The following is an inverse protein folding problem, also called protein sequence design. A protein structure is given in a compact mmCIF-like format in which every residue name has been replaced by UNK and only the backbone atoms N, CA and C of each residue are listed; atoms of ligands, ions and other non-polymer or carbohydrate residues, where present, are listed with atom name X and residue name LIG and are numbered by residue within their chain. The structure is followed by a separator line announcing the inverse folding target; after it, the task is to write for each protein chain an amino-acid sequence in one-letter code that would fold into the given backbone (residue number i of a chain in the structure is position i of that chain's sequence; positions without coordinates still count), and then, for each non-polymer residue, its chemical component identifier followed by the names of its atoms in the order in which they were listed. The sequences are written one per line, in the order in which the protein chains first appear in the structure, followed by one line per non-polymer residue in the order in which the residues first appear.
data_IF_696457098956
#
_entry.id   IF_696457098956
#
_cell.length_a   1.000
_cell.length_b   1.000
_cell.length_c   1.000
_cell.angle_alpha   90.00
_cell.angle_beta   90.00
_cell.angle_gamma   90.00
#
_symmetry.space_group_name_H-M   'P 1'
#
loop_
_entity.id
_entity.type
_entity.pdbx_description
1 polymer ?
#
# COMPACT_ATOMS: atom_id res chain seq x y z
N UNK A 1 19.84 -10.32 70.96
CA UNK A 1 19.66 -9.21 69.55
C UNK A 1 19.71 -10.31 68.44
N UNK A 2 17.95 -10.47 68.16
CA UNK A 2 18.19 -10.82 66.70
C UNK A 2 18.07 -9.86 65.73
N UNK A 3 19.07 -9.79 64.79
CA UNK A 3 18.99 -9.39 63.91
C UNK A 3 18.23 -9.63 62.42
N UNK A 4 17.00 -8.64 62.48
CA UNK A 4 16.20 -9.82 61.02
C UNK A 4 17.12 -8.92 59.63
N UNK A 5 18.04 -9.80 58.83
CA UNK A 5 18.45 -9.37 58.01
C UNK A 5 17.31 -9.18 56.68
N UNK A 6 17.27 -7.79 56.43
CA UNK A 6 15.91 -7.17 55.73
C UNK A 6 16.65 -8.01 54.13
N UNK A 7 15.25 -8.89 53.32
CA UNK A 7 15.25 -9.68 52.71
C UNK A 7 14.83 -7.77 51.57
N UNK A 8 15.66 -7.95 51.13
CA UNK A 8 15.29 -6.34 49.60
C UNK A 8 14.93 -7.32 48.43
N UNK A 9 13.47 -7.32 48.56
CA UNK A 9 12.89 -7.58 47.38
C UNK A 9 12.78 -6.74 45.87
N UNK A 10 13.61 -7.18 45.06
CA UNK A 10 13.75 -5.89 43.63
C UNK A 10 12.65 -6.23 42.87
N UNK A 11 11.62 -5.56 42.30
CA UNK A 11 11.17 -6.00 41.33
C UNK A 11 12.03 -5.97 39.85
N UNK A 12 11.86 -6.63 39.14
CA UNK A 12 12.78 -6.75 37.67
C UNK A 12 12.36 -5.67 37.29
N UNK A 13 12.96 -5.15 36.14
CA UNK A 13 12.81 -4.00 35.05
C UNK A 13 11.62 -4.84 34.14
N UNK A 14 10.77 -3.29 34.04
CA UNK A 14 9.66 -3.89 32.88
C UNK A 14 10.32 -4.47 31.58
N UNK A 15 9.55 -5.68 31.18
CA UNK A 15 9.92 -6.29 29.64
C UNK A 15 9.45 -4.83 28.86
N UNK A 16 10.42 -4.55 27.82
CA UNK A 16 9.60 -3.23 27.07
C UNK A 16 10.11 -3.89 25.29
N UNK A 17 9.08 -3.79 24.33
CA UNK A 17 9.51 -4.16 23.32
C UNK A 17 9.10 -2.89 22.13
N UNK A 18 9.98 -2.34 21.05
CA UNK A 18 9.21 -1.40 20.02
C UNK A 18 9.05 -1.81 18.88
N UNK A 19 8.23 -1.91 18.04
CA UNK A 19 8.34 -2.15 17.26
C UNK A 19 8.41 -1.29 15.60
N UNK A 20 8.76 0.21 16.11
CA UNK A 20 9.07 1.08 15.11
C UNK A 20 7.63 1.36 14.40
N UNK A 21 7.65 2.68 14.24
CA UNK A 21 6.15 3.45 13.11
C UNK A 21 6.05 2.88 12.04
N UNK A 22 5.03 2.76 12.23
CA UNK A 22 4.21 2.32 10.64
C UNK A 22 4.62 3.13 9.38
N UNK A 23 4.18 2.47 8.64
CA UNK A 23 5.14 2.63 7.17
C UNK A 23 4.33 2.70 5.92
N UNK A 24 4.48 3.31 4.90
CA UNK A 24 3.74 3.22 4.03
C UNK A 24 4.88 2.35 3.05
N UNK A 25 4.49 1.47 1.87
CA UNK A 25 5.12 0.75 0.87
C UNK A 25 4.50 0.84 -0.42
N UNK A 26 4.83 0.62 -1.54
CA UNK A 26 3.96 0.62 -3.13
C UNK A 26 3.85 -1.00 -2.69
N UNK A 27 2.68 -1.13 -3.73
CA UNK A 27 2.55 -2.93 -3.76
C UNK A 27 4.18 -3.70 -4.76
N UNK A 28 3.89 -4.50 -3.59
CA UNK A 28 4.84 -5.65 -4.52
C UNK A 28 6.64 -5.01 -4.01
N UNK A 29 6.41 -4.22 -3.22
CA UNK A 29 7.94 -3.54 -2.84
C UNK A 29 8.22 -4.04 -1.28
N UNK A 30 9.04 -3.64 -0.48
CA UNK A 30 9.43 -4.03 0.82
C UNK A 30 10.17 -3.29 1.79
N UNK A 31 9.66 -3.25 3.47
CA UNK A 31 10.44 -2.58 4.05
C UNK A 31 11.08 -3.42 5.24
N UNK A 32 12.24 -2.58 5.57
CA UNK A 32 12.56 -3.43 7.09
C UNK A 32 12.02 -2.83 8.05
N UNK A 33 11.53 -4.13 9.06
CA UNK A 33 10.54 -3.96 10.53
C UNK A 33 12.15 -3.90 11.00
N UNK A 34 11.92 -2.91 12.52
CA UNK A 34 12.94 -3.12 13.51
C UNK A 34 12.71 -3.18 15.12
N UNK A 35 12.59 -4.53 15.91
CA UNK A 35 12.19 -4.26 16.86
C UNK A 35 13.25 -4.26 17.80
N UNK A 36 12.71 -3.02 19.01
CA UNK A 36 14.09 -2.77 19.94
C UNK A 36 13.31 -3.50 21.48
N UNK A 37 14.55 -3.56 22.14
CA UNK A 37 13.88 -4.03 23.39
C UNK A 37 14.95 -3.65 24.65
N UNK A 38 14.66 -4.00 25.76
CA UNK A 38 15.17 -4.03 27.02
C UNK A 38 15.65 -5.15 27.67
N UNK A 39 14.84 -6.03 27.17
CA UNK A 39 15.73 -7.54 27.81
C UNK A 39 16.55 -7.93 26.85
N UNK A 40 17.66 -8.68 28.07
CA UNK A 40 18.78 -9.43 27.89
C UNK A 40 19.16 -10.02 28.74
N UNK A 41 19.32 -11.84 28.58
CA UNK A 41 18.82 -12.23 27.08
C UNK A 41 17.72 -12.52 26.89
N UNK A 42 16.97 -12.52 25.29
CA UNK A 42 16.13 -13.14 24.56
C UNK A 42 15.98 -14.46 24.90
N UNK A 43 15.02 -14.69 25.31
CA UNK A 43 14.40 -16.25 24.88
C UNK A 43 13.86 -16.78 23.81
N UNK A 44 13.10 -15.95 23.54
CA UNK A 44 12.18 -16.43 22.40
C UNK A 44 11.37 -14.65 21.66
N UNK A 45 11.45 -14.59 20.48
CA UNK A 45 10.75 -13.24 19.75
C UNK A 45 10.06 -14.03 18.70
N UNK A 46 8.95 -13.50 18.49
CA UNK A 46 8.22 -14.13 17.36
C UNK A 46 6.78 -12.77 16.61
N UNK A 47 7.05 -13.26 15.15
CA UNK A 47 6.43 -12.31 14.74
C UNK A 47 4.79 -12.41 14.14
N UNK A 48 3.75 -12.13 14.29
CA UNK A 48 2.59 -12.53 13.42
C UNK A 48 1.79 -11.44 12.76
N UNK A 49 1.03 -11.64 12.07
CA UNK A 49 1.19 -12.96 11.00
C UNK A 49 2.88 -12.79 10.14
N UNK A 50 3.10 -14.31 9.86
CA UNK A 50 4.37 -14.94 9.24
C UNK A 50 4.41 -14.04 7.53
N UNK A 51 3.14 -14.26 7.42
CA UNK A 51 2.90 -13.83 5.80
C UNK A 51 3.41 -12.29 5.32
N UNK A 52 4.31 -12.86 4.44
CA UNK A 52 5.31 -11.83 3.91
C UNK A 52 5.83 -10.95 4.56
N UNK A 53 7.11 -11.90 5.61
CA UNK A 53 7.70 -11.86 6.50
C UNK A 53 8.68 -12.86 6.08
N UNK A 54 9.75 -12.04 6.16
CA UNK A 54 11.45 -13.00 5.64
C UNK A 54 11.60 -14.05 6.96
N UNK A 55 11.17 -13.67 8.13
CA UNK A 55 11.73 -14.35 9.47
C UNK A 55 10.51 -13.90 10.04
N UNK A 56 10.38 -14.85 11.41
CA UNK A 56 9.27 -14.38 12.81
C UNK A 56 10.27 -14.67 13.77
N UNK A 57 11.05 -15.26 13.96
CA UNK A 57 12.06 -15.44 15.03
C UNK A 57 13.55 -14.29 14.82
N UNK A 58 13.19 -13.01 14.38
CA UNK A 58 14.20 -12.41 14.07
C UNK A 58 14.10 -11.13 14.42
N UNK A 59 15.15 -10.17 15.04
CA UNK A 59 14.73 -8.66 15.46
C UNK A 59 14.49 -7.64 14.51
N UNK A 60 15.05 -8.08 13.06
CA UNK A 60 14.83 -7.43 11.90
C UNK A 60 14.50 -7.98 10.81
N UNK A 61 13.54 -8.39 10.74
CA UNK A 61 12.26 -9.24 9.10
C UNK A 61 12.34 -7.96 8.23
N UNK A 62 12.14 -8.64 7.12
CA UNK A 62 11.51 -7.67 5.82
C UNK A 62 10.19 -8.15 5.59
N UNK A 63 9.80 -7.26 5.84
CA UNK A 63 8.00 -6.96 5.37
C UNK A 63 7.97 -7.07 4.09
N UNK A 64 7.12 -7.78 3.08
CA UNK A 64 6.83 -7.35 1.82
C UNK A 64 4.93 -8.30 1.84
N UNK A 65 4.18 -7.27 2.75
CA UNK A 65 2.90 -8.00 2.14
C UNK A 65 2.18 -7.31 1.33
N UNK A 66 1.05 -8.16 0.68
CA UNK A 66 0.36 -7.76 -0.49
C UNK A 66 -0.87 -6.58 -0.42
N UNK A 67 -1.61 -6.62 1.24
CA UNK A 67 -2.43 -5.54 1.45
C UNK A 67 -1.90 -5.17 3.11
N UNK A 68 -2.99 -4.56 3.00
CA UNK A 68 -2.31 -3.59 4.78
C UNK A 68 -2.43 -4.38 6.11
N UNK A 69 -1.34 -4.59 6.14
CA UNK A 69 -0.89 -5.78 7.44
C UNK A 69 -0.47 -4.93 8.51
N UNK A 70 -1.25 -5.78 9.77
CA UNK A 70 -0.15 -4.72 11.16
C UNK A 70 0.40 -6.19 11.73
N UNK A 71 1.29 -6.42 11.93
CA UNK A 71 2.44 -7.45 12.61
C UNK A 71 2.64 -6.91 13.81
N UNK A 72 2.61 -7.71 14.96
CA UNK A 72 2.64 -7.74 15.97
C UNK A 72 4.33 -9.07 16.39
N UNK A 73 4.65 -7.93 17.32
CA UNK A 73 5.81 -8.70 17.81
C UNK A 73 5.83 -8.84 19.36
N UNK A 74 6.26 -10.52 19.80
CA UNK A 74 5.83 -10.67 21.49
C UNK A 74 7.33 -11.46 21.47
N UNK A 75 8.06 -10.60 22.37
CA UNK A 75 9.26 -11.04 23.17
C UNK A 75 8.88 -11.48 24.80
N UNK A 76 9.91 -13.12 24.74
CA UNK A 76 9.93 -13.49 26.34
C UNK A 76 11.38 -13.41 26.59
N UNK A 77 11.32 -12.76 27.80
CA UNK A 77 12.27 -12.59 28.65
C UNK A 77 12.76 -14.10 29.33
N UNK A 78 14.03 -14.59 29.85
CA UNK A 78 14.52 -15.60 30.84
C UNK A 78 13.38 -16.27 31.74
N UNK A 79 12.40 -14.71 32.73
CA UNK A 79 12.04 -15.10 33.62
C UNK A 79 10.36 -15.35 32.96
N UNK A 80 10.12 -15.35 31.47
CA UNK A 80 8.78 -16.18 31.55
C UNK A 80 7.97 -14.61 31.16
N UNK A 81 8.49 -13.29 31.33
CA UNK A 81 7.68 -12.52 30.72
C UNK A 81 7.47 -11.83 29.35
N UNK A 82 6.23 -11.65 29.22
CA UNK A 82 6.10 -11.18 27.90
C UNK A 82 6.00 -9.39 27.95
N UNK A 83 6.36 -9.43 26.59
CA UNK A 83 6.69 -7.59 25.66
C UNK A 83 6.00 -8.19 24.27
N UNK A 84 4.72 -7.04 24.26
CA UNK A 84 4.12 -7.34 22.70
C UNK A 84 4.31 -5.87 22.57
N UNK A 85 4.25 -5.46 21.12
CA UNK A 85 3.85 -4.01 20.02
C UNK A 85 3.60 -4.33 18.85
N UNK A 86 3.12 -3.72 18.20
CA UNK A 86 2.93 -3.81 16.82
C UNK A 86 3.09 -2.26 15.86
N UNK A 87 3.36 -3.12 14.49
CA UNK A 87 3.98 -2.27 13.40
C UNK A 87 2.65 -2.23 12.44
N UNK A 88 1.97 -1.47 11.56
CA UNK A 88 1.02 -1.51 10.58
C UNK A 88 2.69 -1.34 9.25
N UNK A 89 1.92 -1.89 8.40
CA UNK A 89 2.72 -1.92 7.09
C UNK A 89 1.38 -1.80 6.28
N UNK A 90 1.00 0.02 5.65
CA UNK A 90 0.50 0.36 4.82
C UNK A 90 0.66 0.15 3.17
N UNK A 91 0.19 -0.92 2.32
CA UNK A 91 0.38 -0.80 0.97
C UNK A 91 -0.49 0.12 0.08
N UNK A 92 0.30 0.97 -0.50
CA UNK A 92 -0.22 2.23 -1.62
C UNK A 92 -0.04 1.51 -3.31
N UNK A 93 -1.68 1.13 -3.63
CA UNK A 93 -1.37 0.83 -4.99
C UNK A 93 -1.75 2.22 -6.33
N UNK A 94 -0.66 2.19 -6.29
CA UNK A 94 -0.84 3.48 -7.50
C UNK A 94 -0.68 3.07 -8.99
N UNK A 95 -2.01 3.09 -9.47
CA UNK A 95 -1.24 2.69 -11.24
C UNK A 95 -1.05 4.11 -12.06
N UNK A 96 -0.41 3.95 -13.33
CA UNK A 96 0.01 4.67 -13.84
C UNK A 96 -1.08 5.32 -14.79
N UNK A 97 -1.44 6.32 -15.09
CA UNK A 97 -2.17 6.90 -16.00
C UNK A 97 -1.90 7.61 -17.02
N UNK A 98 -1.62 7.42 -18.61
CA UNK A 98 -1.07 8.29 -19.55
C UNK A 98 -1.21 9.58 -19.46
N UNK A 99 -0.30 10.48 -19.54
CA UNK A 99 -1.07 11.67 -20.03
C UNK A 99 -0.80 12.35 -21.62
N UNK A 100 -1.08 11.35 -22.27
CA UNK A 100 -1.00 11.59 -23.70
C UNK A 100 -1.38 10.42 -24.84
N UNK A 101 -2.04 10.76 -25.97
CA UNK A 101 -2.23 9.47 -26.88
C UNK A 101 -2.35 9.91 -28.15
N UNK A 102 -2.15 9.40 -29.35
CA UNK A 102 -1.94 9.37 -30.71
C UNK A 102 -2.74 8.83 -31.33
N UNK A 103 -4.18 9.11 -31.69
CA UNK A 103 -5.01 8.21 -32.35
C UNK A 103 -4.85 7.98 -34.07
N UNK A 104 -3.74 7.48 -34.54
CA UNK A 104 -3.40 7.74 -35.61
C UNK A 104 -3.56 6.67 -36.93
N UNK A 105 -4.11 5.31 -36.16
CA UNK A 105 -3.92 4.07 -36.80
C UNK A 105 -2.20 3.34 -37.12
N UNK A 106 -1.83 3.72 -36.16
CA UNK A 106 -0.09 3.27 -36.30
C UNK A 106 0.15 1.98 -35.67
N UNK A 107 -0.87 1.86 -34.21
CA UNK A 107 -1.06 0.63 -33.74
C UNK A 107 -0.52 0.88 -32.20
N UNK A 108 0.12 2.03 -31.84
CA UNK A 108 0.91 2.55 -30.81
C UNK A 108 0.22 4.11 -30.28
N UNK A 109 -0.31 3.63 -28.94
CA UNK A 109 -0.59 4.92 -28.16
C UNK A 109 -2.27 5.54 -28.86
N UNK A 110 -3.35 4.37 -29.72
CA UNK A 110 -4.06 4.70 -30.75
C UNK A 110 -5.67 4.93 -29.47
N UNK A 111 -5.39 4.16 -28.59
CA UNK A 111 -6.51 4.97 -27.24
C UNK A 111 -5.97 5.40 -26.02
N UNK A 112 -6.31 5.86 -25.74
CA UNK A 112 -6.19 6.74 -24.06
C UNK A 112 -6.38 4.91 -23.06
N UNK A 113 -5.98 4.59 -23.14
CA UNK A 113 -6.22 3.12 -21.96
C UNK A 113 -4.89 2.98 -20.77
N UNK A 114 -5.80 2.50 -19.80
CA UNK A 114 -5.15 2.37 -18.20
C UNK A 114 -5.06 0.87 -18.58
N UNK A 115 -3.76 0.47 -18.10
CA UNK A 115 -3.32 -0.74 -17.89
C UNK A 115 -2.95 -1.35 -16.54
N UNK A 116 -3.71 -2.26 -15.48
CA UNK A 116 -3.57 -2.58 -14.23
C UNK A 116 -4.22 -3.62 -14.04
N UNK A 117 -3.84 -4.83 -13.78
CA UNK A 117 -4.51 -6.15 -12.91
C UNK A 117 -4.92 -5.66 -11.52
N UNK A 118 -5.03 -4.44 -10.91
CA UNK A 118 -5.17 -4.25 -9.63
C UNK A 118 -6.68 -3.81 -8.88
N UNK A 119 -7.08 -3.80 -10.11
CA UNK A 119 -8.74 -3.21 -9.86
C UNK A 119 -10.01 -4.36 -10.32
N UNK A 120 -10.88 -4.45 -9.20
CA UNK A 120 -12.05 -5.20 -9.18
C UNK A 120 -13.24 -4.64 -9.87
N UNK A 121 -13.45 -2.98 -9.36
CA UNK A 121 -14.03 -1.76 -10.16
C UNK A 121 -13.22 -1.12 -10.87
N UNK A 122 -14.05 -0.58 -12.17
CA UNK A 122 -13.64 0.77 -12.54
C UNK A 122 -14.84 1.13 -13.22
N UNK A 123 -14.57 2.83 -13.35
CA UNK A 123 -15.27 3.68 -13.82
C UNK A 123 -14.64 5.08 -14.62
N UNK A 124 -14.51 4.85 -15.83
CA UNK A 124 -13.68 6.27 -16.05
C UNK A 124 -14.69 7.37 -16.67
N UNK A 125 -14.54 8.53 -16.64
CA UNK A 125 -15.38 9.84 -17.13
C UNK A 125 -14.61 10.67 -17.96
N UNK A 126 -14.41 11.02 -19.22
CA UNK A 126 -13.41 12.12 -20.15
C UNK A 126 -14.19 13.18 -20.38
N UNK A 127 -13.54 14.10 -20.36
CA UNK A 127 -14.24 15.88 -20.26
C UNK A 127 -13.72 16.93 -21.33
N UNK A 128 -13.91 17.09 -21.93
CA UNK A 128 -13.32 18.30 -22.90
C UNK A 128 -13.24 19.90 -22.16
N UNK A 129 -12.49 20.71 -22.61
CA UNK A 129 -12.22 21.84 -22.01
C UNK A 129 -13.46 22.52 -21.81
N UNK A 130 -14.05 22.41 -21.77
CA UNK A 130 -15.88 23.04 -21.51
C UNK A 130 -16.67 22.22 -20.54
N UNK A 131 -16.00 21.07 -20.25
CA UNK A 131 -16.90 20.29 -19.01
C UNK A 131 -17.75 19.01 -19.83
N UNK A 132 -17.75 19.41 -20.74
CA UNK A 132 -18.77 18.30 -21.87
C UNK A 132 -18.39 16.83 -21.99
N UNK A 133 -19.23 15.60 -21.62
CA UNK A 133 -18.40 14.23 -21.24
C UNK A 133 -18.19 14.02 -23.04
N UNK A 134 -17.01 13.58 -22.72
CA UNK A 134 -17.11 13.30 -24.37
C UNK A 134 -16.80 11.56 -24.44
N UNK A 135 -16.35 10.92 -23.27
CA UNK A 135 -16.23 9.43 -22.86
C UNK A 135 -16.62 8.99 -21.52
N UNK A 136 -17.07 7.37 -21.04
CA UNK A 136 -17.29 6.96 -20.05
C UNK A 136 -16.77 5.04 -20.80
N UNK A 137 -16.18 4.54 -19.41
CA UNK A 137 -16.52 3.52 -19.56
C UNK A 137 -16.36 2.65 -18.30
N UNK A 138 -17.17 1.68 -18.13
CA UNK A 138 -17.21 0.32 -16.60
C UNK A 138 -15.67 -0.54 -17.08
N UNK A 139 -15.65 -0.88 -18.61
CA UNK A 139 -14.55 -1.40 -19.12
C UNK A 139 -13.22 -1.24 -18.84
N UNK A 140 -12.25 -1.92 -18.30
CA UNK A 140 -10.57 -1.18 -17.92
C UNK A 140 -9.76 -1.58 -19.44
N UNK A 141 -10.71 -2.52 -20.22
CA UNK A 141 -10.27 -2.65 -21.91
C UNK A 141 -10.64 -1.94 -22.74
N UNK A 142 -11.41 -1.02 -22.43
CA UNK A 142 -12.35 -0.04 -23.37
C UNK A 142 -11.43 1.30 -23.09
N UNK A 143 -10.93 1.42 -23.99
CA UNK A 143 -9.59 2.59 -23.86
C UNK A 143 -11.22 3.93 -25.01
N UNK A 144 -10.52 5.46 -24.56
CA UNK A 144 -11.18 6.40 -25.27
C UNK A 144 -9.90 6.50 -26.88
N UNK A 145 -10.73 6.19 -28.17
CA UNK A 145 -9.57 6.57 -29.36
C UNK A 145 -10.12 8.02 -29.67
N UNK A 146 -10.12 9.01 -28.91
CA UNK A 146 -10.35 10.29 -29.61
C UNK A 146 -11.53 10.76 -30.06
N UNK A 147 -12.79 9.57 -30.31
CA UNK A 147 -14.00 10.33 -30.79
C UNK A 147 -15.42 10.70 -30.00
N UNK A 148 -16.15 11.37 -30.17
CA UNK A 148 -17.51 11.00 -29.60
C UNK A 148 -18.68 10.76 -30.57
N UNK A 149 -19.51 9.94 -30.37
CA UNK A 149 -20.18 9.09 -31.74
C UNK A 149 -19.96 9.25 -33.24
N UNK A 150 -18.42 8.54 -32.76
CA UNK A 150 -17.78 8.31 -34.39
C UNK A 150 -17.10 9.85 -34.95
N UNK A 151 -17.04 10.68 -34.02
CA UNK A 151 -16.94 12.53 -34.51
C UNK A 151 -15.61 12.37 -33.96
N UNK A 152 -14.54 12.80 -34.65
CA UNK A 152 -12.99 13.11 -34.66
C UNK A 152 -13.27 14.44 -33.21
N UNK A 153 -12.73 14.13 -31.88
CA UNK A 153 -12.75 15.57 -31.09
C UNK A 153 -11.22 16.26 -31.37
N UNK A 154 -11.73 17.35 -31.08
CA UNK A 154 -10.12 18.11 -31.46
C UNK A 154 -9.21 17.97 -30.03
N UNK A 155 -7.70 18.51 -31.41
CA UNK A 155 -6.89 17.96 -30.44
C UNK A 155 -6.40 19.42 -29.22
N UNK A 156 -5.62 18.39 -28.14
CA UNK A 156 -5.72 19.47 -26.75
C UNK A 156 -5.74 18.59 -25.61
N UNK A 157 -6.18 19.10 -24.65
CA UNK A 157 -6.59 19.47 -23.25
C UNK A 157 -7.48 18.69 -23.11
N UNK A 158 -7.84 17.61 -21.95
CA UNK A 158 -9.13 17.02 -21.80
C UNK A 158 -8.52 16.58 -20.27
N UNK A 159 -9.80 16.47 -19.40
CA UNK A 159 -9.88 15.85 -17.72
C UNK A 159 -10.46 14.49 -18.16
N UNK A 160 -9.55 14.12 -17.09
CA UNK A 160 -10.92 12.51 -16.61
C UNK A 160 -10.79 12.49 -15.31
N UNK A 161 -11.66 11.73 -14.66
CA UNK A 161 -11.92 11.23 -13.69
C UNK A 161 -12.18 9.31 -13.60
N UNK A 162 -11.58 8.74 -12.46
CA UNK A 162 -11.14 7.22 -12.66
C UNK A 162 -11.98 7.56 -11.26
N UNK A 163 -12.89 6.44 -11.03
CA UNK A 163 -13.37 5.64 -9.64
C UNK A 163 -12.77 4.33 -9.96
N UNK A 164 -12.51 3.88 -8.59
CA UNK A 164 -12.05 2.06 -8.85
C UNK A 164 -12.02 1.99 -7.74
N UNK A 165 -12.40 0.65 -7.35
CA UNK A 165 -12.39 0.11 -6.10
C UNK A 165 -10.53 -1.72 -6.23
N UNK A 166 -9.63 -1.26 -5.65
CA UNK A 166 -8.75 -2.15 -5.71
C UNK A 166 -8.95 -3.62 -5.51
N UNK A 167 -8.42 -4.49 -5.42
CA UNK A 167 -8.31 -5.88 -5.10
C UNK A 167 -8.18 -5.84 -3.73
N UNK A 168 -8.10 -4.69 -2.90
CA UNK A 168 -8.14 -5.01 -1.53
C UNK A 168 -8.97 -4.30 -1.08
N UNK A 169 -9.84 -3.75 -1.95
CA UNK A 169 -11.77 -3.65 -1.68
C UNK A 169 -11.47 -1.96 -0.75
N UNK A 170 -10.53 -1.17 -1.50
CA UNK A 170 -10.05 0.06 -0.70
C UNK A 170 -10.54 0.97 -2.42
N UNK A 171 -11.63 1.61 -2.06
CA UNK A 171 -11.70 2.85 -3.38
C UNK A 171 -10.94 3.85 -3.60
N UNK A 172 -10.86 4.14 -4.46
CA UNK A 172 -9.82 5.23 -5.19
C UNK A 172 -10.39 6.34 -5.73
N UNK A 173 -10.04 7.12 -6.19
CA UNK A 173 -10.59 8.07 -7.15
C UNK A 173 -9.35 8.91 -7.12
N UNK A 174 -9.04 8.81 -8.89
CA UNK A 174 -7.65 9.58 -9.17
C UNK A 174 -8.65 11.05 -10.45
N UNK A 175 -8.16 12.15 -10.78
CA UNK A 175 -8.24 13.01 -11.40
C UNK A 175 -7.28 13.51 -11.87
N UNK A 176 -7.22 13.43 -13.48
CA UNK A 176 -5.77 14.76 -14.12
C UNK A 176 -5.98 15.51 -15.17
N UNK A 177 -5.31 15.33 -15.75
CA UNK A 177 -5.25 15.88 -17.54
C UNK A 177 -4.69 14.65 -18.32
N UNK A 178 -4.88 14.63 -19.61
CA UNK A 178 -4.63 14.02 -20.73
C UNK A 178 -4.77 15.03 -21.82
N UNK A 179 -3.35 14.64 -23.04
CA UNK A 179 -3.86 15.39 -24.34
C UNK A 179 -4.09 14.33 -25.38
N UNK A 180 -4.92 14.64 -26.52
CA UNK A 180 -5.27 14.04 -27.50
C UNK A 180 -4.40 14.70 -28.25
N UNK A 181 -3.50 14.24 -29.09
CA UNK A 181 -2.56 14.63 -30.63
C UNK A 181 -3.03 13.79 -31.26
N UNK A 182 -2.03 14.26 -32.85
CA UNK A 182 -2.54 13.15 -33.96
C UNK A 182 -1.30 13.57 -35.09
#
# INVERSE_FOLDING_TARGET
TTTFEGVVISQPEPTLVEAGPNTVIEYGSSTPLSATTSVSPIVNILWTPAEGLSCTDCLQPIAAPTFNTTYYVVITDENGCLAIDSVTVWVDIDFNVPNAFTPNDDGLNDEFNIQTEMLISYYIAIYNRWGDLVFTSDDINEGWNGTLNGVLQEIGTYMYVIESVTTMNTPITKTGTLTLLR
#
